data_IF_045839695035
#
_entry.id   IF_045839695035
#
_cell.length_a   1.000
_cell.length_b   1.000
_cell.length_c   1.000
_cell.angle_alpha   90.00
_cell.angle_beta   90.00
_cell.angle_gamma   90.00
#
_symmetry.space_group_name_H-M   'P 1'
#
loop_
_entity.id
_entity.type
_entity.pdbx_description
1 polymer ?
#
# COMPACT_ATOMS: atom_id res chain seq x y z
N UNK A 1 -52.80 -10.62 -8.85
CA UNK A 1 -52.23 -9.31 -8.33
C UNK A 1 -50.39 -10.27 -8.39
N UNK A 2 -50.54 -11.07 -7.73
CA UNK A 2 -49.24 -11.60 -7.12
C UNK A 2 -48.18 -12.01 -8.21
N UNK A 3 -48.61 -13.03 -9.42
CA UNK A 3 -47.98 -13.49 -10.86
C UNK A 3 -47.87 -12.26 -11.46
N UNK A 4 -48.38 -11.44 -11.29
CA UNK A 4 -48.29 -10.03 -12.02
C UNK A 4 -47.01 -9.16 -11.46
N UNK A 5 -46.95 -8.92 -10.64
CA UNK A 5 -46.46 -8.15 -9.84
C UNK A 5 -44.70 -9.15 -9.85
N UNK A 6 -44.59 -10.68 -9.99
CA UNK A 6 -43.35 -11.55 -10.13
C UNK A 6 -43.23 -10.93 -11.49
N UNK A 7 -44.13 -11.44 -12.69
CA UNK A 7 -43.67 -10.77 -14.65
C UNK A 7 -42.85 -9.77 -13.90
N UNK A 8 -43.35 -8.38 -13.76
CA UNK A 8 -42.72 -7.54 -13.91
C UNK A 8 -41.45 -7.36 -13.20
N UNK A 9 -41.26 -8.01 -11.88
CA UNK A 9 -40.18 -8.33 -11.00
C UNK A 9 -38.78 -9.01 -12.43
N UNK A 10 -39.12 -9.93 -12.71
CA UNK A 10 -38.37 -10.77 -13.61
C UNK A 10 -38.16 -10.06 -14.93
N UNK A 11 -39.13 -8.99 -15.34
CA UNK A 11 -39.01 -8.18 -16.88
C UNK A 11 -37.96 -6.94 -16.35
N UNK A 12 -38.23 -6.51 -15.45
CA UNK A 12 -36.99 -5.42 -14.69
C UNK A 12 -35.58 -5.96 -14.32
N UNK A 13 -35.46 -7.45 -13.83
CA UNK A 13 -33.98 -7.91 -13.51
C UNK A 13 -33.42 -8.19 -14.66
N UNK A 14 -34.20 -8.69 -15.93
CA UNK A 14 -33.78 -9.32 -16.91
C UNK A 14 -32.79 -7.40 -18.12
N UNK A 15 -34.00 -6.51 -17.49
CA UNK A 15 -33.55 -5.26 -18.19
C UNK A 15 -32.21 -4.85 -17.60
N UNK A 16 -32.07 -4.67 -16.02
CA UNK A 16 -31.37 -4.43 -15.07
C UNK A 16 -29.58 -5.53 -15.72
N UNK A 17 -30.29 -6.93 -16.06
CA UNK A 17 -28.91 -7.92 -16.48
C UNK A 17 -28.57 -7.15 -17.62
N UNK A 18 -29.02 -6.59 -18.91
CA UNK A 18 -29.02 -6.29 -20.49
C UNK A 18 -28.10 -5.26 -20.70
N UNK A 19 -28.73 -3.85 -19.05
CA UNK A 19 -28.08 -3.15 -18.77
C UNK A 19 -26.82 -2.87 -18.39
N UNK A 20 -26.04 -3.51 -17.23
CA UNK A 20 -25.43 -4.10 -16.74
C UNK A 20 -24.16 -4.91 -18.01
N UNK A 21 -24.87 -5.98 -18.96
CA UNK A 21 -24.11 -6.62 -19.28
C UNK A 21 -23.07 -5.47 -20.57
N UNK A 22 -24.20 -4.58 -21.15
CA UNK A 22 -23.50 -3.29 -22.13
C UNK A 22 -22.27 -2.39 -21.37
N UNK A 23 -23.15 -2.22 -20.03
CA UNK A 23 -21.70 -1.67 -19.27
C UNK A 23 -20.77 -2.26 -19.12
N UNK A 24 -20.71 -3.44 -19.02
CA UNK A 24 -19.54 -4.42 -19.10
C UNK A 24 -18.84 -4.66 -20.20
N UNK A 25 -19.31 -4.73 -21.44
CA UNK A 25 -19.00 -4.53 -22.62
C UNK A 25 -18.28 -3.07 -22.86
N UNK A 26 -19.08 -2.22 -22.67
CA UNK A 26 -18.16 -0.81 -22.60
C UNK A 26 -16.91 -0.83 -22.03
N UNK A 27 -16.85 -0.77 -20.70
CA UNK A 27 -16.07 -0.83 -19.52
C UNK A 27 -14.81 -1.45 -19.87
N UNK A 28 -14.98 -3.19 -20.46
CA UNK A 28 -13.96 -3.58 -21.51
C UNK A 28 -13.33 -3.05 -22.33
N UNK A 29 -14.41 -2.41 -23.30
CA UNK A 29 -14.14 -1.94 -24.74
C UNK A 29 -13.09 -0.52 -24.19
N UNK A 30 -13.51 0.29 -23.26
CA UNK A 30 -12.68 1.43 -22.83
C UNK A 30 -11.27 1.34 -21.87
N UNK A 31 -11.64 0.11 -21.30
CA UNK A 31 -9.88 -0.46 -20.65
C UNK A 31 -8.69 -0.50 -21.52
N UNK A 32 -9.82 -1.56 -23.06
CA UNK A 32 -8.41 -1.99 -24.22
C UNK A 32 -8.54 -0.86 -24.59
N UNK A 33 -9.09 -0.08 -25.29
CA UNK A 33 -8.52 1.23 -26.18
C UNK A 33 -7.88 2.50 -25.17
N UNK A 34 -7.33 2.11 -24.10
CA UNK A 34 -6.28 2.89 -23.10
C UNK A 34 -5.35 2.64 -23.51
N UNK A 35 -4.72 2.57 -24.38
CA UNK A 35 -3.19 2.24 -24.96
C UNK A 35 -2.29 2.59 -24.22
N UNK A 36 -2.11 3.96 -23.21
CA UNK A 36 -0.89 4.26 -22.56
C UNK A 36 -0.31 2.96 -21.29
N UNK A 37 0.61 2.40 -21.48
CA UNK A 37 1.48 1.80 -20.59
C UNK A 37 1.69 2.52 -19.78
N UNK A 38 1.13 1.51 -18.75
CA UNK A 38 1.22 1.97 -17.21
C UNK A 38 0.98 2.46 -16.41
N UNK A 39 -0.38 3.04 -16.55
CA UNK A 39 -1.66 3.71 -15.64
C UNK A 39 -2.91 2.77 -15.72
N UNK A 40 -2.76 2.42 -14.56
CA UNK A 40 -4.38 1.70 -13.79
C UNK A 40 -5.66 2.80 -14.04
N UNK A 41 -5.93 3.74 -14.87
CA UNK A 41 -6.46 4.83 -14.50
C UNK A 41 -8.18 4.25 -14.64
N UNK A 42 -8.35 2.84 -14.65
CA UNK A 42 -9.68 2.51 -15.03
C UNK A 42 -10.45 1.22 -14.80
N UNK A 43 -9.44 0.70 -14.30
CA UNK A 43 -9.41 -1.05 -14.24
C UNK A 43 -10.86 -1.03 -12.96
N UNK A 44 -10.74 -0.08 -11.63
CA UNK A 44 -12.14 -0.12 -10.91
C UNK A 44 -13.38 0.01 -11.86
N UNK A 45 -13.78 -0.14 -13.12
CA UNK A 45 -15.38 0.45 -13.46
C UNK A 45 -15.26 -0.90 -13.56
N UNK A 46 -14.12 -1.66 -14.20
CA UNK A 46 -14.58 -3.15 -14.86
C UNK A 46 -14.91 -3.95 -13.76
N UNK A 47 -13.95 -4.02 -12.37
CA UNK A 47 -14.69 -4.80 -11.65
C UNK A 47 -16.07 -4.35 -11.04
N UNK A 48 -16.54 -2.85 -10.39
CA UNK A 48 -17.88 -3.15 -10.63
C UNK A 48 -18.68 -3.33 -11.43
N UNK A 49 -18.52 -2.99 -12.85
CA UNK A 49 -19.45 -3.47 -13.75
C UNK A 49 -19.58 -5.09 -13.99
N UNK A 50 -18.56 -5.90 -13.52
CA UNK A 50 -18.14 -7.15 -13.89
C UNK A 50 -18.69 -7.77 -12.60
N UNK A 51 -18.92 -7.24 -11.00
CA UNK A 51 -19.76 -7.57 -10.10
C UNK A 51 -21.34 -7.31 -9.77
N UNK A 52 -21.62 -6.31 -10.98
CA UNK A 52 -23.08 -5.82 -11.05
C UNK A 52 -23.63 -7.14 -12.26
N UNK A 53 -22.83 -7.50 -13.37
CA UNK A 53 -23.54 -8.30 -14.04
C UNK A 53 -23.52 -9.58 -13.48
N UNK A 54 -22.52 -9.92 -12.37
CA UNK A 54 -22.44 -11.65 -12.28
C UNK A 54 -23.49 -11.19 -10.75
N UNK A 55 -23.97 -10.74 -10.25
CA UNK A 55 -25.00 -10.65 -9.23
C UNK A 55 -26.37 -10.56 -9.81
N UNK A 56 -26.53 -9.44 -11.04
CA UNK A 56 -27.79 -9.72 -11.56
C UNK A 56 -28.28 -10.93 -12.63
N UNK A 57 -27.38 -11.51 -12.82
CA UNK A 57 -27.22 -12.93 -13.55
C UNK A 57 -27.95 -13.86 -12.76
N UNK A 58 -26.83 -14.15 -11.25
CA UNK A 58 -27.52 -14.68 -10.17
C UNK A 58 -28.94 -14.19 -9.74
N UNK A 59 -29.07 -13.24 -9.48
CA UNK A 59 -30.53 -13.14 -9.32
C UNK A 59 -31.52 -13.31 -10.14
N UNK A 60 -31.13 -13.32 -11.85
CA UNK A 60 -32.21 -14.28 -12.73
C UNK A 60 -31.95 -15.54 -12.58
N UNK A 61 -31.20 -16.35 -11.84
CA UNK A 61 -31.19 -17.64 -12.05
C UNK A 61 -31.83 -17.74 -10.58
N UNK A 62 -31.70 -17.53 -9.56
CA UNK A 62 -32.12 -17.78 -7.93
C UNK A 62 -33.61 -17.44 -8.29
N UNK A 63 -34.00 -16.64 -8.63
CA UNK A 63 -35.31 -15.55 -8.77
C UNK A 63 -35.81 -15.12 -7.04
N UNK A 64 -34.85 -14.59 -6.48
CA UNK A 64 -35.44 -14.19 -5.05
C UNK A 64 -36.80 -13.69 -4.95
N UNK A 65 -37.13 -13.33 -5.59
CA UNK A 65 -38.34 -12.16 -5.89
C UNK A 65 -39.90 -13.17 -5.67
N UNK A 66 -39.40 -14.42 -5.86
CA UNK A 66 -40.83 -15.65 -5.26
C UNK A 66 -41.04 -15.87 -3.55
N UNK A 67 -39.85 -14.61 -2.65
CA UNK A 67 -40.14 -14.64 -1.42
C UNK A 67 -40.03 -15.85 -0.77
N UNK A 68 -39.52 -17.11 -1.32
CA UNK A 68 -39.05 -18.39 -0.93
C UNK A 68 -37.79 -18.55 -0.08
N UNK A 69 -37.60 -18.89 1.42
CA UNK A 69 -36.79 -18.68 2.47
C UNK A 69 -35.38 -19.07 1.39
N UNK A 70 -35.41 -19.80 1.19
CA UNK A 70 -34.36 -20.84 0.01
C UNK A 70 -33.23 -19.70 -0.58
N UNK A 71 -34.04 -19.26 -0.99
CA UNK A 71 -33.68 -17.86 -2.84
C UNK A 71 -33.45 -16.98 -2.38
N UNK A 72 -33.97 -16.63 -1.36
CA UNK A 72 -33.49 -15.34 -1.00
C UNK A 72 -32.16 -15.62 0.52
N UNK A 73 -31.83 -16.57 0.60
CA UNK A 73 -30.74 -16.41 1.17
C UNK A 73 -29.35 -17.19 0.47
N UNK A 74 -30.07 -17.67 -0.68
CA UNK A 74 -29.13 -18.14 -1.82
C UNK A 74 -28.65 -16.98 -2.57
N UNK A 75 -29.48 -16.06 -2.56
CA UNK A 75 -29.35 -14.60 -3.47
C UNK A 75 -28.51 -13.83 -2.69
N UNK A 76 -28.60 -13.95 -1.49
CA UNK A 76 -27.93 -12.97 -0.09
C UNK A 76 -26.17 -13.74 -0.26
N UNK A 77 -26.19 -15.14 -0.14
CA UNK A 77 -24.95 -15.46 -0.19
C UNK A 77 -24.29 -15.52 -1.66
N UNK A 78 -24.64 -15.53 -2.84
CA UNK A 78 -23.90 -15.08 -3.76
C UNK A 78 -23.67 -13.71 -4.20
N UNK A 79 -24.67 -12.64 -3.74
CA UNK A 79 -24.14 -11.63 -3.51
C UNK A 79 -22.48 -11.57 -3.12
N UNK A 80 -22.77 -11.65 -1.73
CA UNK A 80 -21.64 -11.51 -0.76
C UNK A 80 -20.54 -12.62 -1.42
N UNK A 81 -20.49 -13.57 -2.17
CA UNK A 81 -19.61 -14.25 -2.69
C UNK A 81 -19.07 -13.36 -3.96
N UNK A 82 -19.47 -12.64 -4.82
CA UNK A 82 -19.47 -11.96 -5.69
C UNK A 82 -18.60 -10.83 -5.60
N UNK A 83 -19.29 -9.95 -4.31
CA UNK A 83 -18.92 -8.93 -3.98
C UNK A 83 -16.99 -9.70 -3.07
N UNK A 84 -16.67 -10.51 -2.52
CA UNK A 84 -15.46 -10.59 -1.58
C UNK A 84 -14.66 -11.30 -2.70
N UNK A 85 -15.23 -11.95 -3.67
CA UNK A 85 -14.54 -12.14 -5.43
C UNK A 85 -13.79 -10.62 -5.69
N UNK A 86 -14.51 -9.37 -5.85
CA UNK A 86 -14.38 -8.14 -6.38
C UNK A 86 -13.25 -7.81 -5.46
N UNK A 87 -13.80 -7.68 -4.39
CA UNK A 87 -12.06 -7.40 -3.01
C UNK A 87 -10.96 -8.08 -3.46
N UNK A 88 -10.80 -9.55 -3.28
CA UNK A 88 -9.88 -10.47 -4.02
C UNK A 88 -9.40 -10.19 -5.04
N UNK A 89 -9.79 -9.98 -6.52
CA UNK A 89 -9.78 -9.54 -7.71
C UNK A 89 -8.53 -8.40 -7.36
N UNK A 90 -9.43 -7.43 -6.77
CA UNK A 90 -8.81 -5.66 -6.72
C UNK A 90 -7.41 -6.19 -6.14
N UNK A 91 -7.31 -6.49 -5.15
CA UNK A 91 -6.15 -7.05 -4.41
C UNK A 91 -5.24 -7.71 -5.39
N UNK A 92 -5.76 -8.59 -5.99
CA UNK A 92 -4.47 -9.36 -7.07
C UNK A 92 -4.11 -8.37 -8.49
N UNK A 93 -5.25 -7.56 -8.36
CA UNK A 93 -4.22 -6.58 -9.64
C UNK A 93 -3.51 -5.51 -9.26
N UNK A 94 -3.79 -5.11 -7.65
CA UNK A 94 -2.94 -4.06 -6.96
C UNK A 94 -1.96 -4.54 -7.04
N UNK A 95 -1.53 -5.55 -6.17
CA UNK A 95 -0.18 -6.25 -5.87
C UNK A 95 1.06 -7.00 -7.28
N UNK A 96 0.19 -7.65 -8.35
CA UNK A 96 0.58 -7.57 -9.37
C UNK A 96 0.94 -6.58 -10.26
N UNK A 97 0.75 -5.25 -10.39
CA UNK A 97 1.00 -4.19 -10.53
C UNK A 97 2.66 -3.73 -10.45
N UNK A 98 3.01 -3.08 -11.35
CA UNK A 98 4.42 -2.52 -11.66
C UNK A 98 4.47 -0.62 -11.60
N UNK A 99 3.13 -0.46 -11.64
CA UNK A 99 3.11 1.35 -11.40
C UNK A 99 4.20 2.17 -10.94
N UNK A 100 3.99 2.85 -11.23
CA UNK A 100 5.70 3.83 -11.28
C UNK A 100 6.03 3.44 -9.93
N UNK A 101 7.61 2.98 -10.05
CA UNK A 101 8.46 3.02 -9.00
C UNK A 101 9.14 4.39 -7.94
N UNK A 102 8.52 4.02 -6.83
CA UNK A 102 8.72 5.38 -6.10
C UNK A 102 10.38 5.84 -5.86
N UNK A 103 10.93 6.62 -6.70
CA UNK A 103 12.19 6.72 -6.60
C UNK A 103 12.45 8.05 -6.49
N UNK A 104 13.06 8.41 -5.47
CA UNK A 104 13.66 10.04 -5.18
C UNK A 104 15.01 10.50 -5.84
N UNK A 105 13.53 11.33 -6.91
CA UNK A 105 15.07 12.04 -7.69
C UNK A 105 15.05 11.45 -9.89
N UNK A 106 15.87 12.22 -9.87
CA UNK A 106 16.31 11.65 -11.59
C UNK A 106 17.13 10.53 -11.47
N UNK A 107 16.32 9.36 -12.30
CA UNK A 107 16.78 8.29 -12.59
C UNK A 107 18.24 8.64 -13.55
N UNK A 108 19.43 7.76 -13.23
CA UNK A 108 20.58 7.72 -13.96
C UNK A 108 20.94 6.21 -13.95
N UNK A 109 20.70 5.70 -15.12
CA UNK A 109 20.85 4.20 -15.84
C UNK A 109 22.70 4.05 -16.34
N UNK A 110 23.06 4.89 -16.90
CA UNK A 110 24.78 5.12 -16.94
C UNK A 110 25.97 6.20 -17.14
N UNK A 111 26.75 5.85 -17.59
CA UNK A 111 27.96 7.02 -16.93
C UNK A 111 27.96 8.36 -18.14
N UNK A 112 27.15 8.18 -19.46
CA UNK A 112 27.31 9.45 -20.17
C UNK A 112 25.56 9.69 -19.61
N UNK A 113 24.94 8.99 -19.61
CA UNK A 113 23.71 9.82 -18.49
C UNK A 113 23.90 10.42 -17.44
N UNK A 114 24.82 10.05 -16.72
CA UNK A 114 24.74 10.68 -15.51
C UNK A 114 25.98 11.87 -15.61
N UNK A 115 27.28 11.53 -16.32
CA UNK A 115 27.96 12.89 -17.44
C UNK A 115 27.48 14.06 -17.16
N UNK A 116 25.91 13.89 -18.82
CA UNK A 116 25.13 14.82 -18.83
C UNK A 116 24.42 15.27 -18.34
N UNK A 117 23.81 14.74 -17.30
CA UNK A 117 23.18 15.48 -15.67
C UNK A 117 24.00 16.30 -15.47
N UNK A 118 25.19 15.98 -14.81
CA UNK A 118 26.06 16.96 -14.15
C UNK A 118 26.56 18.01 -15.03
N UNK A 119 26.63 17.79 -16.19
CA UNK A 119 27.39 18.94 -17.26
C UNK A 119 25.90 19.78 -17.40
N UNK A 120 24.67 19.61 -17.73
CA UNK A 120 23.56 20.61 -17.16
C UNK A 120 23.58 21.04 -16.15
N UNK A 121 23.77 20.88 -14.78
CA UNK A 121 23.68 21.22 -13.56
C UNK A 121 25.00 21.78 -12.58
N UNK A 122 25.69 21.93 -12.95
CA UNK A 122 27.32 21.73 -12.22
C UNK A 122 28.26 22.37 -13.13
N UNK A 123 28.97 23.61 -12.83
CA UNK A 123 29.94 24.45 -13.31
C UNK A 123 31.08 23.62 -14.07
N UNK A 124 31.42 23.82 -14.92
CA UNK A 124 32.77 23.31 -15.79
C UNK A 124 33.91 23.48 -14.36
N UNK A 125 34.41 22.22 -14.61
CA UNK A 125 35.81 22.24 -13.83
C UNK A 125 35.58 21.64 -12.36
N UNK A 126 34.71 20.72 -11.96
CA UNK A 126 34.46 20.09 -11.02
C UNK A 126 34.86 18.86 -10.28
N UNK A 127 35.58 18.45 -9.96
CA UNK A 127 36.45 16.90 -10.25
C UNK A 127 35.41 15.54 -9.59
N UNK A 128 35.15 14.56 -10.24
CA UNK A 128 33.92 13.93 -9.96
C UNK A 128 34.46 12.57 -10.01
N UNK A 129 33.97 11.87 -8.55
CA UNK A 129 34.71 10.52 -7.68
C UNK A 129 33.28 9.72 -8.18
N UNK A 130 33.74 8.70 -8.97
CA UNK A 130 33.25 7.36 -9.15
C UNK A 130 32.91 6.90 -7.71
N UNK A 131 31.16 6.37 -7.41
CA UNK A 131 31.00 6.18 -5.75
C UNK A 131 30.59 4.07 -6.31
N UNK A 132 30.32 3.98 -5.83
CA UNK A 132 29.75 2.19 -5.90
C UNK A 132 29.44 2.13 -4.72
N UNK A 133 28.21 1.66 -4.53
CA UNK A 133 27.55 0.66 -3.55
C UNK A 133 27.14 -0.78 -3.91
N UNK A 134 27.07 -1.28 -2.80
CA UNK A 134 26.85 -2.98 -2.34
C UNK A 134 26.10 -2.89 -0.88
N UNK A 135 24.65 -3.14 -0.94
CA UNK A 135 23.89 -3.41 0.08
C UNK A 135 24.21 -4.71 0.25
N UNK A 136 23.86 -5.58 1.65
CA UNK A 136 24.32 -6.78 2.30
C UNK A 136 23.24 -6.95 3.00
N UNK A 137 22.71 -6.21 3.95
CA UNK A 137 21.63 -6.49 4.84
C UNK A 137 21.04 -5.11 5.15
N UNK A 138 19.63 -4.92 5.17
CA UNK A 138 18.77 -3.80 5.08
C UNK A 138 17.59 -4.72 6.13
N UNK A 139 16.91 -3.78 6.65
CA UNK A 139 15.80 -4.38 7.96
C UNK A 139 15.16 -3.19 8.65
N UNK A 140 14.21 -3.44 7.94
CA UNK A 140 13.02 -2.21 9.04
C UNK A 140 12.50 -2.19 10.38
N UNK A 141 13.68 -1.02 10.67
CA UNK A 141 13.19 -1.17 12.31
C UNK A 141 11.74 -0.58 12.79
N UNK A 142 10.99 0.10 12.44
CA UNK A 142 9.60 0.61 12.27
C UNK A 142 9.25 1.26 11.24
N UNK A 143 8.51 2.16 11.39
CA UNK A 143 7.50 2.88 10.50
C UNK A 143 8.40 4.32 9.66
N UNK A 144 9.61 4.67 10.02
CA UNK A 144 10.74 5.52 9.83
C UNK A 144 11.86 5.10 9.44
N UNK A 145 12.70 3.79 9.71
CA UNK A 145 13.95 3.65 10.50
C UNK A 145 14.06 2.32 9.38
N UNK A 146 14.98 2.50 9.26
CA UNK A 146 15.69 1.39 7.92
C UNK A 146 17.53 0.92 8.74
N UNK A 147 17.66 -0.42 9.53
CA UNK A 147 19.24 -0.65 9.60
C UNK A 147 19.29 -1.18 8.17
N UNK A 148 20.87 -0.59 7.23
CA UNK A 148 21.28 -0.93 6.06
C UNK A 148 22.63 -1.47 6.42
N UNK A 149 23.25 -2.23 5.84
CA UNK A 149 24.96 -2.46 6.01
C UNK A 149 25.25 -2.93 4.67
N UNK A 150 26.32 -2.54 4.20
CA UNK A 150 27.18 -3.21 3.08
C UNK A 150 28.39 -2.53 2.84
N UNK A 151 28.81 -2.14 1.94
CA UNK A 151 29.91 -2.15 1.27
C UNK A 151 30.14 -0.56 0.09
N UNK A 152 30.66 0.12 0.65
CA UNK A 152 31.03 1.52 -0.08
C UNK A 152 31.79 1.68 -0.55
N UNK A 153 32.47 2.05 -1.74
CA UNK A 153 33.85 2.27 -2.47
C UNK A 153 33.96 4.06 -3.20
N UNK A 154 34.67 4.24 -3.42
CA UNK A 154 35.36 5.31 -4.56
C UNK A 154 36.65 5.42 -5.49
N UNK A 155 36.14 5.42 -6.47
CA UNK A 155 37.51 5.11 -7.10
C UNK A 155 38.26 6.18 -7.30
N UNK A 156 39.66 6.69 -6.70
CA UNK A 156 40.48 8.29 -6.91
C UNK A 156 41.25 8.28 -8.17
N UNK A 157 41.14 8.95 -8.48
CA UNK A 157 42.45 9.43 -10.07
C UNK A 157 43.36 10.26 -8.49
N UNK A 158 45.03 10.30 -9.28
CA UNK A 158 46.11 10.48 -8.45
C UNK A 158 46.18 11.87 -7.93
N UNK A 159 45.27 13.30 -8.33
CA UNK A 159 44.98 14.35 -7.80
C UNK A 159 43.69 14.59 -6.80
N UNK A 160 43.14 13.26 -6.57
CA UNK A 160 42.38 13.51 -5.22
C UNK A 160 42.77 13.52 -4.06
N UNK A 161 42.98 14.45 -2.74
CA UNK A 161 43.01 14.51 -1.57
C UNK A 161 42.90 13.22 -1.01
N UNK A 162 43.32 12.91 0.18
CA UNK A 162 43.09 12.32 0.98
C UNK A 162 42.03 12.90 2.02
N UNK A 163 41.75 14.07 2.17
CA UNK A 163 40.98 13.96 3.43
C UNK A 163 39.26 14.84 2.14
N UNK A 164 39.38 14.61 0.73
CA UNK A 164 38.26 14.57 0.01
C UNK A 164 37.82 12.93 -0.06
N UNK A 165 38.54 11.87 0.58
CA UNK A 165 38.06 10.69 0.43
C UNK A 165 37.06 10.21 1.70
N UNK A 166 36.02 9.14 0.95
CA UNK A 166 34.99 8.69 1.66
C UNK A 166 33.92 9.41 1.47
N UNK A 167 32.61 8.93 2.20
CA UNK A 167 31.46 9.30 1.95
C UNK A 167 30.59 9.29 3.33
N UNK A 168 29.24 10.45 3.15
CA UNK A 168 28.95 10.85 4.48
C UNK A 168 27.55 10.43 4.04
N UNK A 169 26.97 9.92 4.84
CA UNK A 169 25.38 9.66 5.52
C UNK A 169 24.46 10.18 5.63
N UNK A 170 24.10 11.82 5.15
CA UNK A 170 23.24 12.50 6.07
C UNK A 170 21.95 12.13 6.87
N UNK A 171 21.48 11.37 5.86
CA UNK A 171 20.01 10.81 6.87
C UNK A 171 20.45 9.98 8.34
N UNK A 172 21.99 9.06 8.24
CA UNK A 172 22.49 8.17 9.21
C UNK A 172 21.49 8.91 10.43
N UNK A 173 21.88 7.80 11.72
CA UNK A 173 21.96 8.98 12.87
C UNK A 173 23.25 8.92 13.56
N UNK A 174 23.61 9.01 14.40
CA UNK A 174 25.05 9.70 15.33
C UNK A 174 25.81 9.09 15.29
N UNK A 175 25.75 7.71 14.69
CA UNK A 175 26.29 6.62 15.11
C UNK A 175 26.42 5.75 13.72
N UNK A 176 26.39 5.89 12.58
CA UNK A 176 27.31 5.25 11.54
C UNK A 176 28.70 4.74 11.51
N UNK A 177 29.05 3.58 11.14
CA UNK A 177 29.97 3.20 11.10
C UNK A 177 30.66 3.02 9.51
N UNK A 178 32.00 3.45 9.62
CA UNK A 178 32.67 3.42 8.18
C UNK A 178 34.20 2.88 8.38
N UNK A 179 34.49 1.72 8.07
CA UNK A 179 35.44 0.70 8.68
C UNK A 179 36.33 0.45 7.45
N UNK A 180 37.76 0.63 6.89
CA UNK A 180 38.26 0.80 5.90
C UNK A 180 38.23 -1.34 5.53
N UNK A 181 37.87 -1.34 4.32
CA UNK A 181 37.82 -2.83 3.86
C UNK A 181 38.54 -3.40 2.84
N UNK A 182 39.07 -2.43 2.45
CA UNK A 182 39.92 -3.06 1.11
C UNK A 182 40.27 -1.48 0.43
N UNK A 183 41.62 -1.43 -0.48
CA UNK A 183 42.50 -0.79 -1.26
C UNK A 183 43.03 -1.17 -2.59
N UNK A 184 42.58 -1.18 -3.75
CA UNK A 184 42.75 -1.61 -5.15
C UNK A 184 43.67 -0.89 -5.91
N UNK A 185 44.99 -0.81 -6.39
CA UNK A 185 45.59 -0.04 -7.18
C UNK A 185 45.31 -0.46 -8.64
N UNK A 186 44.97 0.21 -9.74
CA UNK A 186 44.76 -0.34 -11.13
C UNK A 186 45.64 0.23 -11.63
N UNK A 187 45.85 -0.64 -12.98
CA UNK A 187 47.27 0.06 -13.79
C UNK A 187 47.26 0.97 -14.39
N UNK A 188 46.55 1.91 -14.63
CA UNK A 188 46.21 3.37 -14.66
C UNK A 188 46.80 4.18 -13.94
N UNK A 189 46.83 4.10 -12.97
CA UNK A 189 47.15 4.85 -11.44
C UNK A 189 46.29 5.14 -11.21
N UNK A 190 44.54 4.76 -10.68
CA UNK A 190 43.61 5.10 -9.99
C UNK A 190 43.79 4.04 -8.76
N UNK A 191 42.89 4.46 -7.62
CA UNK A 191 43.02 3.65 -6.60
C UNK A 191 41.56 3.97 -6.01
N UNK A 192 41.18 2.91 -6.16
CA UNK A 192 39.67 2.13 -5.40
C UNK A 192 40.16 1.74 -3.89
N UNK A 193 39.20 2.28 -3.00
CA UNK A 193 39.12 2.50 -1.78
C UNK A 193 38.05 1.99 -1.16
N UNK A 194 37.45 0.74 -0.33
CA UNK A 194 36.19 0.30 -0.17
C UNK A 194 36.18 0.29 1.36
N UNK A 195 35.00 1.05 1.61
CA UNK A 195 34.80 0.87 3.14
C UNK A 195 33.41 -0.54 3.77
N UNK A 196 33.61 -0.72 4.11
CA UNK A 196 32.02 -1.72 4.86
C UNK A 196 31.75 -0.61 5.80
N UNK A 197 30.13 -0.35 5.54
CA UNK A 197 29.35 0.28 6.49
C UNK A 197 28.25 -0.32 7.15
N UNK A 198 27.72 0.41 8.48
CA UNK A 198 26.49 0.23 9.13
C UNK A 198 25.99 1.48 9.63
N UNK A 199 24.43 1.43 8.82
CA UNK A 199 23.70 3.12 9.12
C UNK A 199 22.55 2.52 9.67
N UNK A 200 21.93 3.60 10.45
CA UNK A 200 20.29 3.18 10.77
C UNK A 200 20.18 4.63 10.16
N UNK A 201 19.19 4.42 9.57
CA UNK A 201 18.43 5.67 8.32
C UNK A 201 17.07 5.98 8.77
N UNK A 202 16.64 7.37 8.99
CA UNK A 202 15.76 7.71 9.24
C UNK A 202 15.23 8.09 7.69
N UNK A 203 13.89 8.03 7.48
CA UNK A 203 13.47 7.58 5.81
C UNK A 203 11.41 7.88 6.27
N UNK A 204 11.49 9.04 5.55
CA UNK A 204 10.06 9.39 5.64
C UNK A 204 9.29 8.27 4.14
N UNK A 205 8.32 6.68 5.10
CA UNK A 205 7.93 5.58 3.98
C UNK A 205 6.36 6.05 4.03
N UNK A 206 5.65 5.96 2.89
CA UNK A 206 4.06 5.56 2.53
C UNK A 206 3.29 4.77 2.61
N UNK A 207 2.72 5.21 3.83
CA UNK A 207 2.00 3.73 4.47
C UNK A 207 -0.04 3.58 4.31
N UNK A 208 0.14 4.56 3.23
CA UNK A 208 -1.67 4.80 2.58
C UNK A 208 -2.34 3.83 2.38
N UNK A 209 -1.02 2.80 1.32
CA UNK A 209 -1.53 1.38 0.96
C UNK A 209 -1.38 -0.16 1.54
N UNK A 210 -0.85 0.01 2.86
CA UNK A 210 -0.80 -0.85 3.73
C UNK A 210 -2.01 -1.85 3.94
N UNK A 211 -1.65 -2.69 3.50
CA UNK A 211 0.14 -3.59 3.75
C UNK A 211 0.53 -4.07 2.19
N UNK A 212 -0.69 -3.57 0.84
CA UNK A 212 -0.51 -4.01 -0.08
C UNK A 212 0.75 -2.67 -0.29
N UNK A 213 1.53 -2.31 0.46
CA UNK A 213 2.94 -0.77 -0.07
C UNK A 213 4.08 -1.29 -0.55
N UNK A 214 4.60 -0.17 -1.14
CA UNK A 214 5.42 -0.49 -1.43
C UNK A 214 6.66 1.12 -1.13
N UNK A 215 8.21 0.34 -0.64
CA UNK A 215 8.86 1.49 -0.32
C UNK A 215 9.55 1.89 -1.15
N UNK A 216 10.79 2.93 -0.78
CA UNK A 216 12.06 2.90 -1.99
C UNK A 216 12.92 3.50 -0.14
N UNK A 217 13.57 2.82 -0.34
CA UNK A 217 14.89 2.73 0.85
C UNK A 217 16.02 3.29 0.08
N UNK A 218 15.95 4.35 0.28
CA UNK A 218 17.56 5.19 -0.34
C UNK A 218 18.82 5.15 0.27
N UNK A 219 19.50 5.49 -0.53
CA UNK A 219 20.98 5.91 0.53
C UNK A 219 21.32 7.20 -0.35
N UNK A 220 21.17 8.36 0.67
CA UNK A 220 21.71 9.83 0.34
C UNK A 220 23.54 10.08 0.06
N UNK A 221 24.11 10.46 -0.74
CA UNK A 221 25.56 9.66 -0.44
C UNK A 221 25.91 11.34 -0.55
N UNK A 222 26.72 11.70 -0.21
CA UNK A 222 27.12 13.32 0.27
C UNK A 222 28.85 12.79 0.45
N UNK A 223 29.78 14.46 -0.38
CA UNK A 223 31.00 14.03 -0.32
C UNK A 223 31.68 14.53 0.78
N UNK A 224 32.91 14.16 1.44
CA UNK A 224 33.57 14.60 2.31
C UNK A 224 34.10 16.15 2.48
N UNK A 225 34.37 16.37 1.33
CA UNK A 225 34.65 17.43 0.38
C UNK A 225 33.84 18.79 0.41
N UNK A 226 33.79 19.69 1.68
CA UNK A 226 32.89 21.00 1.92
C UNK A 226 33.03 22.06 0.94
N UNK A 227 34.18 22.10 0.06
CA UNK A 227 34.45 23.04 -0.98
C UNK A 227 33.76 23.45 -2.27
N UNK A 228 32.05 21.99 -2.25
CA UNK A 228 31.84 22.26 -3.68
C UNK A 228 32.30 22.05 -5.29
N UNK A 229 33.61 21.75 -5.09
CA UNK A 229 34.06 21.40 -6.08
C UNK A 229 34.46 19.64 -6.55
N UNK A 230 33.86 19.01 -5.53
CA UNK A 230 33.80 17.32 -6.08
C UNK A 230 32.02 16.94 -6.04
N UNK A 231 32.08 16.31 -7.11
CA UNK A 231 30.60 15.20 -7.24
C UNK A 231 30.77 14.16 -7.44
N UNK A 232 29.84 13.53 -6.53
CA UNK A 232 29.74 12.34 -6.59
C UNK A 232 28.80 11.43 -7.94
N UNK A 233 29.93 10.43 -9.06
CA UNK A 233 29.08 9.84 -9.85
C UNK A 233 29.09 8.02 -9.69
N UNK A 234 28.02 7.60 -10.37
CA UNK A 234 27.64 6.11 -10.00
C UNK A 234 29.55 5.43 -10.50
N UNK A 235 29.94 4.28 -10.28
CA UNK A 235 30.93 3.62 -10.82
C UNK A 235 30.26 2.66 -11.69
N UNK A 236 29.20 2.77 -12.75
CA UNK A 236 29.26 1.99 -13.58
C UNK A 236 29.72 1.08 -13.92
N UNK A 237 31.18 1.60 -14.16
CA UNK A 237 32.11 0.86 -14.51
C UNK A 237 32.43 -0.77 -13.54
N UNK A 238 32.02 -0.42 -12.64
CA UNK A 238 32.13 -1.93 -11.19
C UNK A 238 30.77 -2.41 -11.45
N UNK A 239 30.33 -2.30 -12.31
CA UNK A 239 28.94 -3.67 -12.22
C UNK A 239 29.04 -3.60 -14.09
N UNK A 240 28.19 -5.20 -14.21
CA UNK A 240 27.68 -5.38 -15.29
C UNK A 240 26.38 -4.54 -15.91
N UNK A 241 26.49 -4.13 -17.13
CA UNK A 241 25.49 -3.15 -17.99
C UNK A 241 24.41 -2.67 -16.94
N UNK A 242 23.98 -1.83 -16.91
CA UNK A 242 23.46 -1.40 -15.94
C UNK A 242 22.09 -1.63 -15.87
N UNK A 243 21.22 -2.16 -15.17
CA UNK A 243 19.62 -2.87 -15.55
C UNK A 243 19.17 -2.77 -14.15
N UNK A 244 17.99 -2.00 -13.98
CA UNK A 244 17.02 -1.40 -12.80
C UNK A 244 16.70 -3.13 -12.07
N UNK A 245 16.16 -3.60 -13.33
CA UNK A 245 15.14 -5.01 -12.63
C UNK A 245 16.16 -5.71 -12.54
N UNK A 246 17.44 -5.73 -12.44
CA UNK A 246 18.50 -7.01 -11.91
C UNK A 246 19.27 -6.50 -10.57
N UNK A 247 18.61 -5.69 -10.02
CA UNK A 247 18.97 -5.49 -8.09
C UNK A 247 20.57 -5.41 -8.49
N UNK A 248 21.40 -4.71 -9.22
CA UNK A 248 22.93 -4.45 -8.74
C UNK A 248 23.16 -3.80 -7.98
N UNK A 249 24.07 -3.80 -7.16
CA UNK A 249 24.88 -3.19 -5.82
C UNK A 249 23.75 -3.64 -4.71
N UNK A 250 22.57 -4.56 -5.07
CA UNK A 250 22.02 -5.45 -3.59
C UNK A 250 22.78 -6.90 -3.37
N UNK A 251 23.15 -7.43 -2.47
CA UNK A 251 23.23 -9.04 -2.01
C UNK A 251 22.44 -9.92 -2.32
N UNK A 252 22.78 -10.82 -3.65
CA UNK A 252 21.49 -12.06 -3.48
C UNK A 252 21.20 -12.80 -2.28
N UNK A 253 22.17 -12.84 -1.40
CA UNK A 253 21.61 -13.15 -0.16
C UNK A 253 21.01 -12.41 1.42
N UNK A 254 20.53 -11.20 0.81
CA UNK A 254 19.99 -10.16 1.40
C UNK A 254 18.71 -10.84 2.13
N UNK A 255 18.64 -11.09 3.60
CA UNK A 255 17.42 -11.83 4.19
C UNK A 255 16.14 -10.94 3.92
N UNK A 256 15.56 -11.19 2.97
CA UNK A 256 14.37 -10.59 2.80
C UNK A 256 13.23 -11.05 3.96
N UNK A 257 13.18 -9.99 5.47
CA UNK A 257 11.94 -10.68 6.06
C UNK A 257 10.41 -10.68 5.29
N UNK A 258 9.86 -9.11 5.52
CA UNK A 258 8.68 -8.75 5.11
C UNK A 258 8.83 -7.82 3.96
N UNK A 259 10.16 -8.19 3.70
CA UNK A 259 10.27 -7.05 2.32
C UNK A 259 10.96 -7.27 1.39
N UNK A 260 10.58 -7.63 -0.10
CA UNK A 260 11.17 -8.17 -1.15
C UNK A 260 11.72 -6.86 -2.07
N UNK A 261 13.01 -6.88 -2.29
CA UNK A 261 13.16 -5.96 -3.32
C UNK A 261 12.87 -6.34 -4.61
N UNK A 262 12.26 -5.25 -5.71
CA UNK A 262 12.35 -5.43 -6.88
C UNK A 262 13.12 -4.58 -7.69
N UNK A 263 13.55 -3.79 -7.37
CA UNK A 263 14.81 -2.21 -8.35
C UNK A 263 15.60 -2.43 -7.76
N UNK A 264 16.75 -1.63 -8.33
CA UNK A 264 17.98 -0.89 -7.68
C UNK A 264 18.31 0.19 -8.74
N UNK A 265 17.64 1.27 -8.44
CA UNK A 265 18.87 2.62 -9.18
C UNK A 265 19.81 3.55 -8.64
N UNK A 266 20.42 4.01 -9.32
CA UNK A 266 21.14 5.38 -9.30
C UNK A 266 19.67 6.75 -9.56
N UNK A 267 19.90 7.64 -9.11
CA UNK A 267 19.18 8.80 -9.30
C UNK A 267 19.78 10.65 -8.74
N UNK A 268 19.71 11.70 -9.11
CA UNK A 268 20.19 12.76 -8.65
C UNK A 268 18.88 13.76 -7.93
N UNK A 269 19.14 13.94 -6.99
CA UNK A 269 18.39 15.10 -6.43
C UNK A 269 19.07 16.16 -6.49
N UNK A 270 18.13 17.70 -6.82
CA UNK A 270 18.94 18.92 -6.51
C UNK A 270 18.14 19.34 -5.29
N UNK A 271 19.35 19.73 -4.39
CA UNK A 271 18.45 20.46 -3.24
C UNK A 271 18.97 22.06 -3.06
N UNK A 272 17.95 22.78 -3.11
CA UNK A 272 18.32 24.18 -2.59
C UNK A 272 18.72 24.23 -1.20
N UNK A 273 20.10 23.85 -1.19
CA UNK A 273 20.58 24.12 0.45
C UNK A 273 20.45 25.94 1.10
N UNK A 274 19.66 26.07 1.92
CA UNK A 274 19.70 27.74 2.28
C UNK A 274 21.35 27.91 3.20
N UNK A 275 21.77 27.10 3.84
CA UNK A 275 22.96 27.31 4.40
C UNK A 275 24.51 26.75 3.72
N UNK A 276 25.44 27.82 3.52
CA UNK A 276 26.74 27.57 3.03
C UNK A 276 27.64 26.51 4.49
N UNK A 277 26.90 26.12 5.07
CA UNK A 277 28.07 25.42 6.32
C UNK A 277 28.68 26.03 7.12
N UNK A 278 28.81 27.50 6.57
CA UNK A 278 29.99 28.30 7.22
C UNK A 278 30.82 28.43 6.34
N UNK A 279 30.80 27.83 5.36
CA UNK A 279 32.34 28.42 4.18
C UNK A 279 32.09 29.46 3.75
N UNK A 280 33.00 30.78 3.66
CA UNK A 280 33.26 31.84 3.38
C UNK A 280 33.58 32.09 2.12
N UNK A 281 33.51 30.99 1.11
CA UNK A 281 33.66 31.06 0.14
C UNK A 281 32.17 31.94 -0.67
N UNK A 282 32.76 32.67 -1.69
CA UNK A 282 31.60 33.79 -2.65
C UNK A 282 30.46 32.65 -3.12
N UNK A 283 29.58 32.13 -2.24
CA UNK A 283 28.48 31.67 -2.78
C UNK A 283 27.36 32.40 -2.02
N UNK A 284 27.25 33.53 -2.47
CA UNK A 284 25.61 34.42 -1.65
C UNK A 284 25.04 34.50 -3.08
N UNK A 285 25.90 34.82 -4.11
CA UNK A 285 25.22 35.25 -5.52
C UNK A 285 24.57 34.30 -6.37
N UNK A 286 25.05 33.01 -5.72
CA UNK A 286 23.61 31.42 -6.41
C UNK A 286 24.12 30.64 -4.96
N UNK A 287 22.01 30.56 -4.03
CA UNK A 287 22.61 29.28 -3.93
C UNK A 287 22.88 28.26 -4.32
N UNK A 288 24.25 27.77 -3.91
CA UNK A 288 24.55 26.57 -5.10
C UNK A 288 23.82 25.43 -5.14
N UNK A 289 22.35 24.87 -5.84
CA UNK A 289 21.85 23.62 -6.03
C UNK A 289 22.41 22.65 -5.91
N UNK A 290 22.88 21.81 -5.11
CA UNK A 290 23.88 20.56 -5.04
C UNK A 290 22.82 19.59 -5.12
N UNK A 291 23.82 18.91 -6.23
CA UNK A 291 23.16 17.54 -6.69
C UNK A 291 23.91 16.64 -5.74
N UNK A 292 23.20 15.82 -4.75
CA UNK A 292 23.05 14.74 -4.28
C UNK A 292 22.82 13.46 -5.06
N UNK A 293 23.77 12.50 -5.01
CA UNK A 293 23.81 11.23 -5.09
C UNK A 293 23.03 10.11 -4.90
N UNK A 294 21.83 9.47 -4.97
CA UNK A 294 21.25 8.47 -3.99
C UNK A 294 21.32 7.58 -4.76
N UNK A 295 21.68 6.70 -3.75
CA UNK A 295 21.03 4.92 -4.15
C UNK A 295 19.87 4.26 -3.76
N UNK A 296 18.75 4.27 -4.93
CA UNK A 296 17.97 3.66 -4.42
C UNK A 296 17.08 2.28 -4.49
N UNK A 297 16.26 1.69 -3.80
CA UNK A 297 15.97 0.21 -3.52
C UNK A 297 14.97 0.34 -3.73
N UNK A 298 13.62 0.32 -4.55
CA UNK A 298 12.68 -0.59 -4.61
C UNK A 298 12.03 -1.82 -3.79
N UNK A 299 11.25 -1.97 -2.89
CA UNK A 299 10.35 -3.04 -2.04
C UNK A 299 9.41 -3.03 -1.62
N UNK A 300 9.05 -3.83 -2.20
CA UNK A 300 7.27 -4.61 -2.28
C UNK A 300 7.27 -5.06 -0.43
N UNK A 301 6.20 -4.79 0.00
CA UNK A 301 5.95 -5.53 1.33
C UNK A 301 5.33 -7.35 0.47
N UNK A 302 5.98 -8.34 1.79
CA UNK A 302 5.02 -9.57 1.63
C UNK A 302 3.48 -9.50 2.42
N UNK A 303 2.64 -8.37 1.68
CA UNK A 303 1.34 -7.86 2.20
C UNK A 303 0.12 -9.28 2.80
N UNK A 304 0.41 -10.37 2.62
CA UNK A 304 -0.21 -11.75 2.50
C UNK A 304 -0.37 -11.83 4.26
N UNK A 305 0.66 -11.95 5.01
CA UNK A 305 0.62 -11.83 6.11
C UNK A 305 -0.11 -10.48 6.69
N UNK A 306 0.45 -9.32 6.92
CA UNK A 306 -0.76 -8.85 7.77
C UNK A 306 -2.13 -8.14 7.25
N UNK A 307 -2.33 -8.86 6.08
CA UNK A 307 -3.70 -8.82 5.24
C UNK A 307 -4.25 -10.16 6.58
N UNK A 308 -4.03 -10.93 6.19
CA UNK A 308 -4.67 -12.37 7.08
C UNK A 308 -4.58 -12.16 8.42
N UNK A 309 -4.05 -11.35 8.98
CA UNK A 309 -4.00 -11.13 10.51
C UNK A 309 -5.46 -10.40 10.91
N UNK A 310 -4.99 -9.25 10.25
CA UNK A 310 -6.69 -8.26 10.45
C UNK A 310 -7.61 -9.05 9.88
N UNK A 311 -7.82 -9.26 8.57
CA UNK A 311 -9.09 -10.37 7.83
C UNK A 311 -9.22 -11.11 8.72
N UNK A 312 -8.66 -11.76 9.44
CA UNK A 312 -9.03 -13.40 10.29
C UNK A 312 -10.39 -12.54 11.52
N UNK A 313 -9.43 -11.09 12.29
CA UNK A 313 -9.93 -10.38 13.15
C UNK A 313 -11.02 -9.76 13.17
N UNK A 314 -11.25 -9.06 12.21
CA UNK A 314 -12.02 -8.81 11.52
C UNK A 314 -13.19 -9.30 11.35
N UNK A 315 -12.85 -10.90 11.03
CA UNK A 315 -14.30 -12.05 10.29
C UNK A 315 -14.47 -12.67 11.62
N UNK A 316 -13.92 -12.95 12.71
CA UNK A 316 -14.36 -13.66 13.49
C UNK A 316 -15.55 -12.54 14.40
N UNK A 317 -14.93 -11.25 14.45
CA UNK A 317 -16.24 -9.86 14.98
C UNK A 317 -17.39 -9.52 13.93
N UNK A 318 -17.25 -9.91 12.77
CA UNK A 318 -18.34 -9.76 11.62
C UNK A 318 -19.15 -11.44 12.17
N UNK A 319 -18.66 -12.52 12.29
CA UNK A 319 -19.59 -13.59 12.60
C UNK A 319 -20.17 -13.55 13.26
N UNK A 320 -19.60 -12.91 14.98
CA UNK A 320 -20.01 -12.91 15.86
C UNK A 320 -21.31 -11.76 15.95
N UNK A 321 -20.58 -10.45 15.54
CA UNK A 321 -21.86 -9.69 15.07
C UNK A 321 -23.13 -10.14 14.03
N UNK A 322 -23.08 -11.03 13.17
CA UNK A 322 -23.70 -11.34 12.56
C UNK A 322 -24.96 -12.48 13.15
N UNK A 323 -24.33 -13.33 13.77
CA UNK A 323 -25.07 -14.05 14.77
C UNK A 323 -25.86 -13.76 16.07
N UNK A 324 -25.43 -12.37 16.56
CA UNK A 324 -26.41 -11.40 17.63
C UNK A 324 -27.41 -11.17 16.54
N UNK A 325 -27.62 -11.13 15.70
CA UNK A 325 -29.06 -10.60 14.44
C UNK A 325 -29.63 -11.73 14.91
N UNK A 326 -29.49 -13.06 15.24
CA UNK A 326 -30.30 -14.20 15.04
C UNK A 326 -30.73 -13.79 16.88
N UNK A 327 -30.36 -13.51 17.93
CA UNK A 327 -30.41 -13.73 18.86
C UNK A 327 -31.20 -12.37 19.27
N UNK A 328 -31.53 -11.12 18.83
CA UNK A 328 -32.71 -10.27 18.02
C UNK A 328 -33.47 -10.45 17.93
N UNK A 329 -34.62 -11.07 18.29
CA UNK A 329 -36.02 -11.56 17.84
C UNK A 329 -36.96 -10.93 18.72
N UNK A 330 -38.14 -10.80 17.80
CA UNK A 330 -39.54 -9.70 18.40
C UNK A 330 -40.13 -11.07 18.71
N UNK A 331 -40.74 -12.76 18.11
CA UNK A 331 -40.97 -13.37 17.75
C UNK A 331 -41.66 -14.57 19.15
N UNK A 332 -40.84 -14.49 20.25
CA UNK A 332 -41.02 -15.86 20.84
C UNK A 332 -40.51 -15.14 22.64
N UNK A 333 -41.14 -14.30 23.35
CA UNK A 333 -41.13 -13.97 24.56
C UNK A 333 -40.31 -15.07 25.94
N UNK A 334 -40.66 -16.16 25.21
CA UNK A 334 -39.97 -17.49 26.01
C UNK A 334 -38.65 -17.80 25.36
N UNK A 335 -38.41 -17.35 24.11
CA UNK A 335 -37.08 -17.75 23.72
C UNK A 335 -35.64 -16.48 24.12
N UNK A 336 -36.57 -15.21 24.63
CA UNK A 336 -35.93 -13.83 25.08
C UNK A 336 -35.48 -14.10 26.44
N UNK A 337 -36.40 -15.12 27.25
CA UNK A 337 -36.23 -14.94 28.57
C UNK A 337 -35.02 -16.15 29.14
N UNK A 338 -35.13 -17.50 28.56
CA UNK A 338 -34.48 -18.68 27.93
C UNK A 338 -32.50 -17.71 27.94
N UNK A 339 -32.15 -16.82 27.03
CA UNK A 339 -31.20 -16.15 27.10
C UNK A 339 -30.24 -14.78 27.52
N UNK A 340 -31.63 -14.75 28.32
CA UNK A 340 -31.38 -13.46 29.34
C UNK A 340 -31.30 -12.21 28.71
N UNK A 341 -32.00 -11.98 27.58
CA UNK A 341 -31.66 -10.82 26.51
C UNK A 341 -32.04 -9.04 27.05
N UNK A 342 -31.42 -8.76 27.42
CA UNK A 342 -31.86 -7.15 27.39
C UNK A 342 -31.17 -6.05 26.67
N UNK A 343 -31.54 -4.72 26.87
CA UNK A 343 -30.80 -3.28 25.85
C UNK A 343 -29.38 -3.36 26.81
N UNK A 344 -29.28 -3.92 27.77
CA UNK A 344 -28.33 -3.64 28.87
C UNK A 344 -27.13 -4.74 27.81
N UNK A 345 -27.60 -5.66 27.62
CA UNK A 345 -26.84 -6.83 26.84
C UNK A 345 -26.56 -6.60 25.50
N UNK A 346 -27.30 -5.70 24.84
CA UNK A 346 -27.40 -5.19 23.54
C UNK A 346 -25.56 -4.04 23.62
N UNK A 347 -25.91 -3.08 24.76
CA UNK A 347 -24.58 -2.10 24.88
C UNK A 347 -23.17 -3.34 25.69
N UNK A 348 -23.70 -4.11 26.17
CA UNK A 348 -22.40 -4.74 26.75
C UNK A 348 -21.43 -5.46 25.30
N UNK A 349 -22.49 -6.23 24.49
CA UNK A 349 -22.01 -6.75 23.57
C UNK A 349 -21.46 -5.89 22.31
N UNK A 350 -22.25 -4.71 22.25
CA UNK A 350 -21.28 -3.28 21.52
C UNK A 350 -19.88 -2.92 21.37
N UNK A 351 -19.83 -2.99 23.05
CA UNK A 351 -18.62 -2.56 23.78
C UNK A 351 -17.39 -3.60 23.73
N UNK A 352 -18.05 -4.50 24.07
CA UNK A 352 -17.16 -5.73 23.80
C UNK A 352 -16.44 -6.16 22.36
N UNK A 353 -17.11 -5.71 21.42
CA UNK A 353 -16.80 -5.93 20.19
C UNK A 353 -15.85 -4.87 19.62
N UNK A 354 -16.13 -3.47 20.12
CA UNK A 354 -15.46 -2.22 19.62
C UNK A 354 -14.22 -2.28 20.16
N UNK A 355 -13.94 -2.94 21.48
CA UNK A 355 -13.29 -2.72 21.78
C UNK A 355 -11.80 -3.98 21.14
N UNK A 356 -12.34 -4.95 20.67
CA UNK A 356 -11.52 -6.02 20.11
C UNK A 356 -10.82 -5.27 18.93
N UNK A 357 -11.87 -4.42 17.92
CA UNK A 357 -11.19 -3.78 16.68
C UNK A 357 -10.54 -2.84 16.82
N UNK A 358 -10.84 -1.81 18.26
CA UNK A 358 -9.98 -0.70 18.22
C UNK A 358 -8.44 -1.42 18.76
N UNK A 359 -8.50 -2.57 19.46
CA UNK A 359 -7.12 -3.29 19.71
C UNK A 359 -6.48 -3.61 18.46
N UNK A 360 -7.39 -3.66 17.37
CA UNK A 360 -6.66 -4.25 15.96
C UNK A 360 -6.29 -3.11 15.43
N UNK A 361 -6.61 -2.29 15.25
CA UNK A 361 -6.71 -0.58 14.84
C UNK A 361 -5.22 -0.34 15.58
N UNK A 362 -5.09 -0.05 16.93
CA UNK A 362 -3.63 0.23 17.47
C UNK A 362 -2.18 -0.76 17.13
N UNK A 363 -2.86 -1.98 16.52
CA UNK A 363 -1.42 -2.96 16.27
C UNK A 363 -1.64 -1.93 14.61
N UNK A 364 -2.01 -2.02 13.94
CA UNK A 364 -2.12 -0.79 12.05
C UNK A 364 -1.15 -0.13 13.04
N UNK A 365 -1.55 1.03 14.00
CA UNK A 365 -0.84 2.36 13.57
C UNK A 365 0.44 1.98 14.51
N UNK A 366 0.80 1.22 15.21
CA UNK A 366 2.13 0.62 15.57
C UNK A 366 3.03 0.14 14.55
N UNK A 367 2.71 -0.62 13.64
CA UNK A 367 3.28 -0.42 12.39
C UNK A 367 3.52 0.07 11.36
N UNK A 368 2.59 1.19 11.01
CA UNK A 368 2.64 2.07 10.47
C UNK A 368 2.89 3.66 10.87
N UNK A 369 3.20 3.80 11.88
CA UNK A 369 3.17 5.10 12.54
C UNK A 369 1.99 5.79 12.43
N UNK A 370 2.15 7.15 12.99
CA UNK A 370 0.96 8.29 13.47
C UNK A 370 0.63 8.88 11.86
N UNK A 371 0.85 8.68 10.98
CA UNK A 371 0.47 9.28 9.58
C UNK A 371 -0.33 9.45 8.94
N UNK A 372 -0.72 9.20 8.02
CA UNK A 372 -2.26 9.53 6.73
C UNK A 372 -2.71 7.89 7.08
N UNK A 373 -4.35 7.98 6.62
CA UNK A 373 -5.39 6.90 7.01
C UNK A 373 -5.19 6.00 6.04
N UNK A 374 -4.64 4.66 6.73
CA UNK A 374 -4.08 3.42 6.10
C UNK A 374 -5.27 2.47 5.36
N UNK A 375 -4.92 1.94 4.19
CA UNK A 375 -6.21 0.93 3.81
C UNK A 375 -6.54 -0.21 4.87
N UNK A 376 -5.99 -0.72 5.56
CA UNK A 376 -6.09 -1.42 6.25
C UNK A 376 -7.26 -0.87 7.47
N UNK A 377 -6.54 0.70 8.03
CA UNK A 377 -7.58 0.89 9.26
C UNK A 377 -9.07 1.39 8.51
N UNK A 378 -9.59 1.38 7.24
CA UNK A 378 -10.94 1.31 6.85
C UNK A 378 -11.71 -0.14 7.11
N UNK A 379 -11.06 -0.81 7.22
CA UNK A 379 -11.51 -2.46 7.71
C UNK A 379 -12.35 -2.17 9.02
N UNK A 380 -11.71 -1.72 9.79
CA UNK A 380 -11.92 -0.78 11.26
C UNK A 380 -13.11 -0.42 10.95
N UNK A 381 -12.83 0.99 10.51
CA UNK A 381 -14.00 2.07 9.97
C UNK A 381 -15.15 1.28 9.51
N UNK A 382 -15.28 0.26 8.61
CA UNK A 382 -16.59 -0.62 8.06
C UNK A 382 -17.00 -1.28 9.14
N UNK A 383 -15.60 -2.00 10.12
CA UNK A 383 -16.32 -2.66 11.20
C UNK A 383 -17.23 -1.99 12.26
N UNK A 384 -16.64 -0.80 12.62
CA UNK A 384 -17.03 0.07 13.14
C UNK A 384 -18.75 0.56 13.74
N UNK A 385 -18.93 0.92 11.77
CA UNK A 385 -20.39 1.36 11.15
C UNK A 385 -21.19 -0.44 11.12
N UNK A 386 -20.56 -1.45 11.08
CA UNK A 386 -21.67 -2.41 10.87
C UNK A 386 -21.51 -2.69 12.64
N UNK A 387 -20.94 -2.64 13.45
CA UNK A 387 -21.46 -2.95 14.79
C UNK A 387 -21.91 -1.73 15.15
N UNK A 388 -21.95 -0.67 15.12
CA UNK A 388 -23.14 0.36 15.83
C UNK A 388 -24.38 -0.32 14.68
N UNK A 389 -24.32 -0.14 13.25
CA UNK A 389 -25.81 -0.74 12.54
C UNK A 389 -26.69 -2.02 13.59
N UNK A 390 -25.47 -2.96 13.84
CA UNK A 390 -26.28 -4.45 14.34
C UNK A 390 -26.85 -3.99 15.85
N UNK A 391 -26.47 -2.72 16.50
CA UNK A 391 -26.71 -2.63 17.55
C UNK A 391 -27.88 -1.63 18.26
N UNK A 392 -28.18 -0.30 16.78
CA UNK A 392 -29.25 0.46 16.63
C UNK A 392 -30.35 -0.85 16.17
N UNK A 393 -29.94 -1.58 15.66
CA UNK A 393 -31.05 -2.62 15.00
C UNK A 393 -31.41 -3.39 16.09
N UNK A 394 -31.12 -3.99 16.88
CA UNK A 394 -31.10 -4.38 18.42
C UNK A 394 -31.46 -3.58 19.41
N UNK A 395 -31.48 -2.11 19.50
CA UNK A 395 -32.35 -0.93 20.21
C UNK A 395 -33.79 -1.20 19.81
N UNK A 396 -33.90 -0.89 18.21
CA UNK A 396 -35.19 -0.72 17.62
C UNK A 396 -36.28 -1.71 17.50
N UNK A 397 -35.97 -2.99 17.88
CA UNK A 397 -36.54 -4.23 18.39
C UNK A 397 -36.90 -4.31 19.19
N UNK A 398 -36.65 -4.06 20.56
CA UNK A 398 -36.57 -3.76 21.80
C UNK A 398 -37.92 -2.26 22.20
N UNK A 399 -37.48 -1.50 21.21
CA UNK A 399 -38.40 -0.35 21.21
C UNK A 399 -39.66 -0.67 20.87
N UNK A 400 -40.14 -0.31 22.24
CA UNK A 400 -42.45 0.25 21.25
C UNK A 400 -42.99 0.22 20.17
N UNK A 401 -42.07 0.78 19.03
CA UNK A 401 -42.30 1.38 17.77
C UNK A 401 -42.19 0.41 16.54
N UNK A 402 -42.88 0.57 16.34
CA UNK A 402 -43.18 -0.56 15.35
C UNK A 402 -42.24 -0.32 13.20
N UNK A 403 -41.10 -0.45 13.63
CA UNK A 403 -39.91 -0.25 12.23
C UNK A 403 -40.45 -1.13 11.33
N UNK A 404 -41.48 -0.85 10.32
CA UNK A 404 -41.93 -1.38 9.43
C UNK A 404 -40.53 -2.57 8.64
N UNK A 405 -39.68 -2.03 8.23
CA UNK A 405 -38.53 -2.94 7.21
C UNK A 405 -37.52 -3.83 8.68
N UNK A 406 -37.41 -3.13 9.79
CA UNK A 406 -36.80 -3.96 10.50
C UNK A 406 -37.34 -5.20 11.33
N UNK A 407 -38.97 -4.93 11.65
CA UNK A 407 -40.01 -6.12 12.47
C UNK A 407 -40.50 -7.15 11.08
N UNK A 408 -39.86 -7.04 9.65
CA UNK A 408 -40.44 -7.64 8.43
C UNK A 408 -39.96 -9.24 9.02
N UNK A 409 -40.95 -10.26 8.87
CA UNK A 409 -40.60 -11.29 9.20
C UNK A 409 -39.51 -11.68 10.42
N UNK A 410 -39.56 -11.09 10.99
CA UNK A 410 -37.90 -11.37 12.72
C UNK A 410 -37.02 -11.13 12.48
N UNK A 411 -37.02 -9.80 11.94
CA UNK A 411 -35.57 -9.42 11.63
C UNK A 411 -34.79 -9.87 10.16
N UNK A 412 -35.77 -10.27 9.42
CA UNK A 412 -35.30 -10.83 7.89
C UNK A 412 -34.08 -9.82 6.92
N UNK A 413 -34.30 -8.55 6.92
CA UNK A 413 -34.07 -7.95 6.09
C UNK A 413 -32.53 -7.51 6.65
N UNK A 414 -32.37 -7.55 7.71
CA UNK A 414 -31.01 -7.12 8.22
C UNK A 414 -30.14 -8.29 7.91
N UNK A 415 -30.79 -9.57 8.45
CA UNK A 415 -29.73 -10.63 8.14
C UNK A 415 -29.92 -11.00 6.70
N UNK A 416 -30.21 -10.97 5.53
CA UNK A 416 -30.45 -10.84 4.07
C UNK A 416 -28.99 -9.79 3.63
N UNK A 417 -29.23 -8.86 4.39
CA UNK A 417 -28.31 -7.51 4.21
C UNK A 417 -26.90 -7.40 4.18
N UNK A 418 -26.49 -8.24 5.77
CA UNK A 418 -25.71 -8.06 6.95
C UNK A 418 -24.09 -8.20 5.40
N UNK A 419 -24.36 -9.41 5.05
CA UNK A 419 -22.98 -9.66 4.17
C UNK A 419 -22.95 -9.53 3.47
N UNK A 420 -24.02 -9.07 2.29
CA UNK A 420 -23.67 -8.19 0.88
C UNK A 420 -23.52 -6.53 1.49
N UNK A 421 -23.90 -6.35 2.75
CA UNK A 421 -23.80 -4.71 3.15
C UNK A 421 -22.04 -4.27 3.30
N UNK A 422 -21.95 -5.77 3.97
CA UNK A 422 -20.71 -5.72 5.01
C UNK A 422 -19.56 -5.59 3.55
N UNK A 423 -19.48 -6.73 2.79
CA UNK A 423 -18.62 -6.76 1.22
C UNK A 423 -18.75 -5.46 0.16
N UNK A 424 -19.99 -5.16 0.61
CA UNK A 424 -20.19 -3.74 -0.29
C UNK A 424 -19.46 -2.80 -0.49
N UNK A 425 -19.91 -2.71 1.46
CA UNK A 425 -18.83 -1.07 1.63
C UNK A 425 -16.87 -1.57 1.71
N UNK A 426 -16.80 -2.85 1.71
CA UNK A 426 -15.71 -2.83 1.39
C UNK A 426 -15.07 -2.88 0.07
N UNK A 427 -15.85 -3.56 -0.75
CA UNK A 427 -15.59 -3.19 -1.72
C UNK A 427 -15.60 -1.90 -2.73
N UNK A 428 -16.53 -1.01 -2.14
CA UNK A 428 -16.60 0.56 -2.26
C UNK A 428 -15.14 1.31 -1.65
N UNK A 429 -15.17 0.91 -0.45
CA UNK A 429 -13.60 1.55 0.33
C UNK A 429 -12.35 1.00 -0.63
N UNK A 430 -12.52 -0.19 -0.85
CA UNK A 430 -10.88 -0.46 -1.20
C UNK A 430 -10.72 -0.07 -3.02
N UNK A 431 -11.77 -0.02 -3.53
CA UNK A 431 -12.04 1.04 -5.06
C UNK A 431 -11.99 2.33 -4.93
N UNK A 432 -12.12 2.51 -4.08
CA UNK A 432 -12.03 4.43 -3.69
C UNK A 432 -10.58 4.39 -3.49
N UNK A 433 -10.39 3.73 -2.51
CA UNK A 433 -8.57 4.07 -1.87
C UNK A 433 -7.91 3.75 -2.79
N UNK A 434 -8.08 2.53 -3.82
CA UNK A 434 -7.21 2.26 -4.70
C UNK A 434 -7.62 2.78 -6.50
N UNK A 435 -8.60 3.45 -6.37
CA UNK A 435 -8.37 4.38 -7.24
C UNK A 435 -7.74 5.67 -8.46
N UNK A 436 -6.97 6.12 -7.24
CA UNK A 436 -5.80 7.04 -7.36
C UNK A 436 -4.28 6.27 -7.22
N UNK A 437 -4.15 4.95 -7.37
CA UNK A 437 -2.62 4.37 -7.68
C UNK A 437 -2.58 4.10 -8.38
N UNK A 438 -0.87 4.99 -8.54
CA UNK A 438 -0.30 5.55 -9.60
C UNK A 438 0.28 4.31 -10.47
#
# INVERSE_FOLDING_TARGET
>A
MERETQRRLERINLAVLAVSAVCLVLALFWYAADTQPGTLHRWWAVVITAAAVLITAGFAIVRPFTLTHHRTVAASVLASVVLAAGVGVTWAMVSSDNGAEPIEGQRVGSAEAAGAYQDTHHSDGKRRIPTGVMVQQMKFGGANEVDVSGYVWQRFTADVPAAARGVIFPEAENSYSLTDAYTYKHGDGSETVGWYFQAKLRQSFDYRHYPLDRQNVWLQLWTKDNTQQTSLVPDFSSYPPWRDSKMYGISPDLVHADWRPYFSTWSYVQHAHTSTLGSNAAAYANPGVWSDLYFNIGTKRAWVGPMIDSLIRSLIVAVISFLALFLYTKADDDRRSAFGFSTWGAITFTMSTLLVIVVDQTQVRSATGGGMLTYLECFAYVMYAVILGVSVNAVLLTARREVRPVEWAGNRLPKLLYWPALLGLLLIVTLLYFSDYP
#
